data_IF_603322638744
#
_entry.id   IF_603322638744
#
_cell.length_a   1.000
_cell.length_b   1.000
_cell.length_c   1.000
_cell.angle_alpha   90.00
_cell.angle_beta   90.00
_cell.angle_gamma   90.00
#
_symmetry.space_group_name_H-M   'P 1'
#
loop_
_entity.id
_entity.type
_entity.pdbx_description
1 polymer ?
#
# COMPACT_ATOMS: atom_id res chain seq x y z
N UNK A 1 -6.75 -20.75 -2.90
CA UNK A 1 -7.00 -19.48 -2.72
C UNK A 1 -7.32 -19.11 -1.21
N UNK A 2 -6.02 -19.02 -0.76
CA UNK A 2 -6.13 -18.40 0.93
C UNK A 2 -7.03 -16.79 0.89
N UNK A 3 -7.85 -16.53 1.82
CA UNK A 3 -8.27 -15.30 2.08
C UNK A 3 -7.73 -14.03 2.30
N UNK A 4 -7.24 -13.67 1.35
CA UNK A 4 -6.43 -12.40 1.51
C UNK A 4 -6.93 -11.50 2.30
N UNK A 5 -6.15 -11.27 3.97
CA UNK A 5 -6.12 -10.96 5.07
C UNK A 5 -5.57 -9.67 4.31
N UNK A 6 -6.92 -8.47 4.19
CA UNK A 6 -6.86 -7.45 3.98
C UNK A 6 -6.18 -6.31 5.23
N UNK A 7 -4.83 -6.11 4.85
CA UNK A 7 -4.03 -5.30 5.73
C UNK A 7 -3.80 -4.20 5.57
N UNK A 8 -4.75 -3.22 5.34
CA UNK A 8 -5.22 -1.88 5.67
C UNK A 8 -5.38 -2.07 6.85
N UNK A 9 -5.38 -1.11 7.81
CA UNK A 9 -5.91 -0.50 8.69
C UNK A 9 -7.50 -0.11 8.34
N UNK A 10 -8.67 -0.68 8.76
CA UNK A 10 -9.85 0.04 8.51
C UNK A 10 -10.27 1.46 8.45
N UNK A 11 -10.31 1.84 7.56
CA UNK A 11 -10.67 3.62 7.78
C UNK A 11 -11.58 3.79 8.89
N UNK A 12 -11.27 4.93 9.46
CA UNK A 12 -11.89 5.96 10.33
C UNK A 12 -12.80 5.94 10.07
N UNK A 13 -14.39 5.78 10.41
CA UNK A 13 -15.38 6.34 9.61
C UNK A 13 -15.52 7.56 9.38
N UNK A 14 -15.70 8.04 7.95
CA UNK A 14 -16.01 9.38 7.61
C UNK A 14 -17.01 10.07 8.02
N UNK A 15 -16.99 10.99 8.74
CA UNK A 15 -17.78 11.90 9.16
C UNK A 15 -18.16 12.75 8.01
N UNK A 16 -19.33 13.07 7.33
CA UNK A 16 -19.09 14.09 6.14
C UNK A 16 -19.79 14.67 6.29
N UNK A 17 -19.13 15.94 6.27
CA UNK A 17 -19.71 17.67 6.48
C UNK A 17 -20.46 18.21 5.56
N UNK A 18 -21.19 19.02 5.57
CA UNK A 18 -22.21 19.43 4.13
C UNK A 18 -21.30 20.54 3.80
N UNK A 19 -21.20 20.97 2.51
CA UNK A 19 -20.84 21.85 1.54
C UNK A 19 -20.99 22.96 2.29
N UNK A 20 -22.40 23.38 2.41
CA UNK A 20 -22.70 24.32 3.16
C UNK A 20 -21.92 25.53 4.06
N UNK A 21 -21.46 24.30 5.08
CA UNK A 21 -20.38 24.76 6.37
C UNK A 21 -19.27 25.09 6.06
N UNK A 22 -18.59 25.00 4.58
CA UNK A 22 -17.17 25.40 4.33
C UNK A 22 -17.39 26.80 3.75
N UNK A 23 -16.39 27.74 3.64
CA UNK A 23 -16.30 29.19 3.08
C UNK A 23 -16.26 28.99 1.58
N UNK A 24 -16.84 29.69 0.80
CA UNK A 24 -16.70 30.63 -0.33
C UNK A 24 -15.34 29.79 -0.74
N UNK A 25 -14.88 30.55 -0.41
CA UNK A 25 -13.16 30.73 -0.54
C UNK A 25 -12.32 29.48 -1.18
N UNK A 26 -12.57 28.73 -0.09
CA UNK A 26 -12.07 27.15 -0.59
C UNK A 26 -12.71 26.39 -1.61
N UNK A 27 -14.22 26.45 -2.06
CA UNK A 27 -14.99 25.93 -2.86
C UNK A 27 -13.87 25.72 -4.12
N UNK A 28 -13.35 26.93 -4.95
CA UNK A 28 -12.48 26.36 -5.85
C UNK A 28 -11.03 26.50 -5.57
N UNK A 29 -11.02 25.79 -4.73
CA UNK A 29 -9.67 24.92 -4.21
C UNK A 29 -10.12 23.45 -4.00
N UNK A 30 -11.31 22.69 -3.58
CA UNK A 30 -11.94 21.61 -3.30
C UNK A 30 -12.24 21.27 -4.94
N UNK A 31 -12.80 21.87 -5.89
CA UNK A 31 -13.04 22.11 -7.21
C UNK A 31 -11.43 21.27 -7.82
N UNK A 32 -10.82 22.07 -8.03
CA UNK A 32 -9.01 22.28 -8.30
C UNK A 32 -8.67 20.36 -7.77
N UNK A 33 -8.93 20.47 -6.46
CA UNK A 33 -7.83 19.02 -5.96
C UNK A 33 -9.24 17.61 -6.90
N UNK A 34 -10.22 17.95 -6.40
CA UNK A 34 -11.40 16.54 -7.22
C UNK A 34 -10.64 16.84 -8.84
N UNK A 35 -10.48 17.58 -9.72
CA UNK A 35 -9.99 17.58 -11.35
C UNK A 35 -8.43 16.59 -10.87
N UNK A 36 -7.56 16.94 -9.82
CA UNK A 36 -6.54 16.04 -10.09
C UNK A 36 -6.64 15.19 -9.57
N UNK A 37 -7.32 14.95 -8.11
CA UNK A 37 -7.88 13.38 -7.85
C UNK A 37 -8.30 12.49 -9.28
N UNK A 38 -8.95 12.94 -10.05
CA UNK A 38 -10.15 12.13 -10.76
C UNK A 38 -8.34 11.99 -12.16
N UNK A 39 -7.88 13.00 -12.33
CA UNK A 39 -6.51 12.14 -13.45
C UNK A 39 -5.59 11.34 -13.03
N UNK A 40 -5.55 11.68 -11.28
CA UNK A 40 -4.36 10.56 -11.23
C UNK A 40 -4.79 9.30 -10.38
N UNK A 41 -6.05 9.33 -10.08
CA UNK A 41 -7.27 7.52 -10.24
C UNK A 41 -6.69 7.29 -11.04
N UNK A 42 -7.05 8.01 -12.48
CA UNK A 42 -6.99 6.98 -13.92
C UNK A 42 -5.75 6.81 -13.70
N UNK A 43 -4.96 7.33 -14.15
CA UNK A 43 -3.29 7.17 -14.13
C UNK A 43 -2.86 5.75 -13.14
N UNK A 44 -3.16 6.16 -11.64
CA UNK A 44 -2.51 4.96 -11.50
C UNK A 44 -3.49 3.55 -11.35
N UNK A 45 -4.87 3.46 -11.79
CA UNK A 45 -5.68 2.72 -12.63
C UNK A 45 -4.92 1.93 -13.53
N UNK A 46 -4.67 2.80 -14.53
CA UNK A 46 -3.84 2.37 -15.88
C UNK A 46 -2.64 1.14 -15.42
N UNK A 47 -1.84 1.84 -14.25
CA UNK A 47 -0.94 1.42 -13.98
C UNK A 47 -1.13 0.13 -13.30
N UNK A 48 -2.08 -0.01 -12.30
CA UNK A 48 -2.03 -1.14 -11.36
C UNK A 48 -2.54 -2.03 -12.46
N UNK A 49 -3.57 -1.75 -13.73
CA UNK A 49 -4.08 -2.81 -14.32
C UNK A 49 -2.79 -3.51 -15.16
N UNK A 50 -1.67 -2.94 -15.83
CA UNK A 50 -0.47 -3.34 -16.15
C UNK A 50 0.60 -4.08 -15.21
N UNK A 51 0.52 -3.31 -14.05
CA UNK A 51 1.13 -4.15 -12.81
C UNK A 51 0.62 -5.81 -12.60
N UNK A 52 -0.89 -5.58 -12.69
CA UNK A 52 -1.28 -7.29 -12.33
C UNK A 52 -1.76 -7.78 -12.73
N UNK A 53 -1.39 -7.58 -14.88
CA UNK A 53 -0.95 -8.81 -15.93
C UNK A 53 0.12 -8.92 -15.86
N UNK A 54 1.54 -8.04 -15.24
CA UNK A 54 2.89 -8.93 -15.47
C UNK A 54 2.74 -9.78 -14.12
N UNK A 55 2.19 -9.14 -13.09
CA UNK A 55 1.80 -10.50 -11.95
C UNK A 55 1.39 -11.83 -12.06
N UNK A 56 0.11 -11.76 -13.25
CA UNK A 56 -0.35 -12.80 -13.73
C UNK A 56 0.29 -13.38 -14.47
N UNK A 57 1.42 -13.19 -15.61
CA UNK A 57 2.29 -13.69 -15.96
C UNK A 57 3.26 -14.71 -15.33
N UNK A 58 4.42 -13.90 -14.46
CA UNK A 58 4.45 -14.52 -13.60
C UNK A 58 4.27 -15.37 -12.95
N UNK A 59 2.90 -15.26 -12.19
CA UNK A 59 2.26 -16.24 -11.32
C UNK A 59 1.85 -17.56 -12.55
N UNK A 60 1.97 -17.90 -13.77
CA UNK A 60 1.44 -18.79 -14.08
C UNK A 60 3.24 -19.52 -14.47
N UNK A 61 3.99 -18.20 -15.16
CA UNK A 61 5.59 -19.01 -15.31
C UNK A 61 6.10 -19.84 -13.72
N UNK A 62 5.96 -19.19 -12.68
CA UNK A 62 5.99 -20.03 -11.46
C UNK A 62 5.29 -21.44 -11.33
N UNK A 63 4.01 -21.25 -11.68
CA UNK A 63 3.44 -22.58 -11.41
C UNK A 63 4.14 -23.47 -12.51
N UNK A 64 4.22 -23.49 -13.60
CA UNK A 64 4.73 -24.11 -14.64
C UNK A 64 6.15 -24.95 -14.16
N UNK A 65 6.94 -23.56 -13.25
CA UNK A 65 8.35 -23.69 -13.52
C UNK A 65 8.86 -24.27 -11.87
N UNK A 66 7.67 -24.35 -10.95
CA UNK A 66 7.81 -24.55 -9.38
C UNK A 66 8.79 -26.18 -9.40
N UNK A 67 8.16 -27.30 -9.84
CA UNK A 67 8.59 -28.63 -9.45
C UNK A 67 9.97 -29.00 -9.85
N UNK A 68 10.61 -28.13 -11.15
CA UNK A 68 11.47 -28.22 -11.93
C UNK A 68 12.90 -27.66 -11.56
N UNK A 69 12.67 -26.82 -10.42
CA UNK A 69 13.46 -25.56 -10.32
C UNK A 69 13.25 -24.91 -8.59
N UNK A 70 12.67 -25.95 -7.94
CA UNK A 70 12.41 -25.66 -6.34
C UNK A 70 13.45 -25.64 -5.58
N UNK A 71 15.05 -26.11 -5.56
CA UNK A 71 15.77 -25.55 -5.09
C UNK A 71 16.77 -24.60 -5.68
N UNK A 72 16.15 -24.18 -6.55
CA UNK A 72 17.21 -23.32 -7.38
C UNK A 72 17.49 -21.67 -6.76
N UNK A 73 18.28 -20.55 -6.46
CA UNK A 73 18.37 -19.71 -6.19
C UNK A 73 18.00 -18.83 -6.96
N UNK A 74 17.27 -18.72 -8.02
CA UNK A 74 16.78 -17.86 -8.80
C UNK A 74 14.78 -17.97 -8.08
N UNK A 75 14.34 -19.19 -7.83
CA UNK A 75 13.25 -19.72 -8.10
C UNK A 75 12.47 -18.94 -5.97
N UNK A 76 13.87 -18.70 -5.38
CA UNK A 76 13.56 -17.87 -4.30
C UNK A 76 13.32 -16.73 -4.82
N UNK A 77 14.29 -15.57 -5.58
CA UNK A 77 13.86 -14.37 -6.26
C UNK A 77 12.37 -14.54 -6.99
N UNK A 78 12.30 -15.34 -7.78
CA UNK A 78 10.80 -15.08 -8.13
C UNK A 78 9.83 -15.01 -7.02
N UNK A 79 10.01 -15.99 -6.23
CA UNK A 79 9.27 -16.09 -4.92
C UNK A 79 8.67 -14.89 -4.31
N UNK A 80 10.11 -13.91 -3.97
CA UNK A 80 10.31 -12.77 -3.41
C UNK A 80 9.59 -11.83 -4.21
N UNK A 81 9.31 -11.53 -5.43
CA UNK A 81 8.97 -10.78 -6.43
C UNK A 81 7.79 -10.71 -6.20
N UNK A 82 7.10 -11.85 -6.47
CA UNK A 82 5.32 -12.20 -6.71
C UNK A 82 5.35 -11.98 -5.02
N UNK A 83 5.68 -12.20 -4.28
CA UNK A 83 5.06 -11.70 -2.41
C UNK A 83 4.93 -10.38 -2.44
N UNK A 84 5.56 -9.44 -3.28
CA UNK A 84 5.39 -7.81 -3.00
C UNK A 84 4.55 -7.29 -4.66
N UNK A 85 4.55 -8.22 -5.06
CA UNK A 85 3.59 -7.62 -6.08
C UNK A 85 2.44 -8.03 -5.75
N UNK A 86 1.59 -9.20 -5.13
CA UNK A 86 0.56 -9.24 -4.99
C UNK A 86 0.34 -8.67 -3.52
N UNK A 87 1.35 -7.98 -2.63
CA UNK A 87 1.07 -7.11 -1.51
C UNK A 87 1.00 -5.98 -2.07
N UNK A 88 1.29 -5.34 -3.10
CA UNK A 88 0.67 -4.29 -3.69
C UNK A 88 -0.61 -3.88 -4.47
N UNK A 89 -0.71 -4.74 -5.05
CA UNK A 89 -2.42 -5.35 -5.25
C UNK A 89 -3.09 -5.40 -3.95
N UNK A 90 -2.77 -5.99 -3.49
CA UNK A 90 -3.72 -5.99 -1.74
C UNK A 90 -3.85 -4.83 -1.31
N UNK A 91 -2.37 -3.69 -1.55
CA UNK A 91 -3.20 -2.65 -0.90
C UNK A 91 -3.91 -1.43 -1.61
N UNK A 92 -4.26 -1.69 -2.60
CA UNK A 92 -5.81 -0.79 -3.21
C UNK A 92 -5.52 0.53 -3.43
N UNK A 93 -4.19 0.87 -4.02
CA UNK A 93 -3.09 2.27 -3.84
C UNK A 93 -4.75 2.88 -4.82
N UNK A 94 -5.26 2.62 -6.11
CA UNK A 94 -6.38 3.19 -6.65
C UNK A 94 -7.62 3.37 -5.79
N UNK A 95 -7.66 2.73 -5.42
CA UNK A 95 -9.26 2.31 -3.92
C UNK A 95 -8.95 3.30 -3.42
N UNK A 96 -8.16 3.88 -2.85
CA UNK A 96 -7.55 4.65 -1.70
C UNK A 96 -8.26 6.37 -2.38
N UNK A 97 -7.32 6.75 -3.27
CA UNK A 97 -7.53 7.82 -4.08
C UNK A 97 -9.05 7.88 -4.69
N UNK A 98 -9.93 6.95 -5.14
CA UNK A 98 -11.53 6.88 -5.42
C UNK A 98 -12.24 6.67 -3.90
N UNK A 99 -11.90 6.24 -3.15
CA UNK A 99 -12.60 6.29 -1.83
C UNK A 99 -12.38 7.92 -1.66
N UNK A 100 -10.98 8.16 -0.99
CA UNK A 100 -11.18 9.89 -0.32
C UNK A 100 -11.78 11.07 -1.63
N UNK A 101 -11.93 10.61 -3.18
CA UNK A 101 -12.44 11.88 -4.06
C UNK A 101 -14.00 11.64 -4.21
N UNK A 102 -14.92 9.85 -3.75
CA UNK A 102 -16.06 9.76 -3.46
C UNK A 102 -16.43 10.43 -2.21
N UNK A 103 -15.54 10.82 -0.77
CA UNK A 103 -16.20 11.20 0.16
C UNK A 103 -16.83 12.70 0.15
N UNK A 104 -16.32 13.33 -0.87
CA UNK A 104 -16.92 14.52 -1.60
C UNK A 104 -18.54 14.86 -2.15
N UNK A 105 -19.08 13.25 -2.18
CA UNK A 105 -20.16 13.24 -2.86
C UNK A 105 -21.47 12.85 -1.82
N UNK A 106 -21.01 12.75 -0.83
CA UNK A 106 -21.91 11.92 0.86
C UNK A 106 -22.28 10.55 0.40
N UNK A 107 -21.79 9.58 -0.23
CA UNK A 107 -21.82 8.13 -0.26
C UNK A 107 -20.56 7.32 -0.16
N UNK A 108 -20.17 6.74 0.76
CA UNK A 108 -19.23 5.43 1.18
C UNK A 108 -19.87 4.32 0.67
N UNK A 109 -21.04 3.87 0.39
CA UNK A 109 -21.47 2.50 0.22
C UNK A 109 -22.22 2.23 -1.28
N UNK A 110 -21.25 1.57 -2.14
CA UNK A 110 -21.98 0.75 -2.97
C UNK A 110 -22.17 1.79 -4.42
N UNK A 111 -21.53 2.63 -4.21
CA UNK A 111 -21.46 4.31 -5.30
C UNK A 111 -20.91 3.58 -6.83
N UNK A 112 -21.74 3.89 -7.70
CA UNK A 112 -21.81 3.48 -9.00
C UNK A 112 -20.88 4.88 -9.47
N UNK A 113 -19.52 4.42 -10.44
CA UNK A 113 -18.86 6.21 -10.93
C UNK A 113 -20.08 7.15 -11.77
N UNK A 114 -21.28 6.57 -11.89
CA UNK A 114 -22.31 7.64 -12.61
C UNK A 114 -22.33 8.53 -11.71
N UNK A 115 -22.33 7.81 -9.88
CA UNK A 115 -23.16 9.72 -9.28
C UNK A 115 -22.00 10.61 -8.58
N UNK A 116 -20.72 10.22 -9.48
CA UNK A 116 -19.43 11.58 -9.54
C UNK A 116 -20.06 12.23 -10.81
N UNK A 117 -20.83 12.35 -11.25
CA UNK A 117 -21.53 13.32 -11.92
C UNK A 117 -22.21 14.48 -11.65
N UNK A 118 -21.79 15.44 -11.03
CA UNK A 118 -22.25 16.34 -10.14
C UNK A 118 -21.67 17.45 -9.74
N UNK A 119 -21.37 18.84 -8.77
CA UNK A 119 -21.22 19.41 -8.47
C UNK A 119 -21.10 18.42 -6.84
N UNK A 120 -19.99 18.50 -6.09
CA UNK A 120 -19.82 18.19 -4.54
C UNK A 120 -20.91 18.07 -3.61
N UNK A 121 -21.02 17.57 -2.53
CA UNK A 121 -22.00 17.86 -1.71
C UNK A 121 -21.83 18.03 -0.47
N UNK A 122 -20.53 17.10 -0.27
CA UNK A 122 -19.92 16.97 1.42
C UNK A 122 -18.55 17.35 0.65
N UNK A 123 -18.00 17.07 2.19
CA UNK A 123 -16.65 16.95 2.32
C UNK A 123 -16.28 16.01 3.54
N UNK A 124 -15.09 15.29 3.40
CA UNK A 124 -14.52 14.70 4.45
C UNK A 124 -13.99 15.18 5.79
N UNK A 125 -13.72 14.83 6.94
CA UNK A 125 -13.63 15.22 8.57
C UNK A 125 -11.67 15.39 8.05
N UNK A 126 -11.51 15.69 8.97
CA UNK A 126 -9.87 16.04 8.97
C UNK A 126 -8.93 14.69 9.26
N UNK A 127 -9.49 14.26 10.28
CA UNK A 127 -8.91 12.39 10.82
C UNK A 127 -9.24 11.49 9.64
N UNK A 128 -9.88 11.60 8.66
CA UNK A 128 -10.13 10.67 7.78
C UNK A 128 -9.82 11.30 6.60
N UNK A 129 -8.70 12.41 6.55
CA UNK A 129 -8.00 12.56 5.32
C UNK A 129 -6.38 12.93 6.04
N UNK A 130 -6.08 13.01 7.18
CA UNK A 130 -4.80 12.52 7.86
C UNK A 130 -4.74 11.08 7.36
N UNK A 131 -5.36 10.16 7.92
CA UNK A 131 -5.40 8.92 7.53
C UNK A 131 -5.28 8.11 6.07
N UNK A 132 -5.91 9.06 5.26
CA UNK A 132 -5.57 8.66 4.00
C UNK A 132 -3.81 9.37 3.54
N UNK A 133 -3.77 10.20 4.49
CA UNK A 133 -2.44 10.79 4.42
C UNK A 133 -1.79 9.74 4.21
N UNK A 134 -1.69 9.40 5.74
CA UNK A 134 -0.28 8.67 6.61
C UNK A 134 -0.51 6.76 5.94
N UNK A 135 -1.42 6.75 5.24
CA UNK A 135 -1.78 5.75 4.21
C UNK A 135 -0.90 5.57 3.30
N UNK A 136 -0.99 6.82 2.41
CA UNK A 136 -0.20 7.06 1.20
C UNK A 136 1.35 6.94 1.29
N UNK A 137 1.28 7.98 2.55
CA UNK A 137 3.32 7.29 3.17
C UNK A 137 3.52 5.95 2.72
N UNK A 138 2.78 5.31 3.69
CA UNK A 138 2.93 3.81 4.02
C UNK A 138 3.02 3.19 2.47
N UNK A 139 1.97 3.43 1.54
CA UNK A 139 2.00 3.13 0.19
C UNK A 139 3.38 2.92 -0.83
N UNK A 140 4.28 4.50 -0.82
CA UNK A 140 5.10 4.81 -0.94
C UNK A 140 6.80 4.36 -0.44
N UNK A 141 6.09 3.58 0.53
CA UNK A 141 7.46 3.24 1.44
C UNK A 141 7.48 1.65 1.07
N UNK A 142 5.79 0.84 0.33
CA UNK A 142 6.33 -0.58 -0.31
C UNK A 142 6.15 -0.44 -1.76
N UNK A 143 6.00 0.76 -2.10
CA UNK A 143 6.57 1.01 -3.43
C UNK A 143 8.13 0.80 -3.64
N UNK A 144 8.84 1.95 -2.87
CA UNK A 144 10.46 2.12 -3.13
C UNK A 144 11.12 0.67 -2.44
N UNK A 145 10.27 -0.27 -1.46
CA UNK A 145 10.73 -1.78 -1.30
C UNK A 145 10.43 -2.44 -2.29
N UNK A 146 9.82 -2.17 -3.19
CA UNK A 146 9.23 -3.45 -4.36
C UNK A 146 10.18 -3.29 -5.32
N UNK A 147 10.33 -1.98 -5.51
CA UNK A 147 11.42 -1.44 -6.65
C UNK A 147 12.77 -2.16 -6.14
N UNK A 148 13.43 -1.80 -5.14
CA UNK A 148 14.25 -2.35 -4.33
C UNK A 148 14.81 -3.73 -4.58
N UNK A 149 13.42 -4.73 -4.44
CA UNK A 149 13.05 -6.00 -4.78
C UNK A 149 13.42 -6.35 -6.06
N UNK A 150 12.67 -5.69 -6.87
CA UNK A 150 12.69 -5.93 -8.34
C UNK A 150 14.50 -5.72 -8.80
N UNK A 151 14.92 -4.61 -8.24
CA UNK A 151 16.13 -4.04 -9.01
C UNK A 151 17.42 -5.25 -8.58
N UNK A 152 17.29 -6.00 -7.35
CA UNK A 152 17.73 -7.36 -6.78
C UNK A 152 17.58 -8.15 -7.63
N UNK A 153 16.29 -9.15 -7.82
CA UNK A 153 16.07 -10.11 -8.86
C UNK A 153 16.41 -9.49 -10.30
N UNK A 154 16.44 -8.65 -10.78
CA UNK A 154 16.94 -8.61 -12.11
C UNK A 154 18.35 -8.87 -11.96
N UNK A 155 19.08 -8.07 -11.59
CA UNK A 155 20.71 -8.47 -11.32
C UNK A 155 20.69 -10.19 -11.15
N UNK A 156 20.07 -10.29 -10.07
CA UNK A 156 20.21 -12.17 -9.43
C UNK A 156 19.72 -12.96 -10.90
N UNK A 157 19.18 -12.52 -11.82
CA UNK A 157 18.45 -13.48 -13.11
C UNK A 157 19.45 -12.92 -14.13
N UNK A 158 20.26 -11.98 -14.32
CA UNK A 158 21.28 -11.34 -15.20
C UNK A 158 22.96 -12.27 -14.71
N UNK A 159 22.44 -12.64 -13.60
CA UNK A 159 23.75 -13.26 -13.19
C UNK A 159 23.72 -14.95 -13.53
N UNK A 160 22.27 -15.37 -13.04
CA UNK A 160 22.02 -16.81 -13.49
C UNK A 160 22.00 -17.36 -15.19
N UNK A 161 21.63 -16.50 -15.74
CA UNK A 161 21.72 -16.23 -17.48
C UNK A 161 22.93 -16.35 -17.83
N UNK A 162 24.15 -16.07 -17.55
CA UNK A 162 25.28 -16.02 -17.54
C UNK A 162 26.10 -17.90 -17.58
N UNK A 163 25.15 -19.00 -16.71
CA UNK A 163 25.11 -20.11 -17.04
C UNK A 163 25.25 -20.69 -17.92
N UNK A 164 24.11 -20.30 -18.71
CA UNK A 164 23.63 -20.67 -19.66
C UNK A 164 22.47 -21.62 -19.84
N UNK A 165 22.51 -22.21 -18.85
CA UNK A 165 21.07 -23.24 -18.04
C UNK A 165 20.07 -22.47 -17.95
N UNK A 166 18.76 -23.08 -18.40
CA UNK A 166 17.44 -22.31 -18.73
C UNK A 166 17.42 -21.15 -19.33
N UNK A 167 18.34 -20.85 -20.13
CA UNK A 167 18.07 -18.99 -20.77
C UNK A 167 16.94 -18.34 -21.19
N UNK A 168 16.04 -19.50 -21.45
CA UNK A 168 14.93 -18.43 -22.12
C UNK A 168 14.29 -18.36 -20.70
N UNK A 169 13.82 -19.53 -20.12
CA UNK A 169 12.70 -19.07 -18.67
C UNK A 169 13.82 -18.19 -17.73
N UNK A 170 15.29 -17.86 -17.92
CA UNK A 170 15.63 -16.50 -17.10
C UNK A 170 15.34 -15.16 -17.51
N UNK A 171 15.27 -15.68 -19.10
CA UNK A 171 15.60 -13.88 -19.97
C UNK A 171 14.07 -13.61 -19.85
N UNK A 172 12.97 -14.15 -19.72
CA UNK A 172 11.55 -14.08 -19.95
C UNK A 172 11.43 -13.52 -18.06
N UNK A 173 11.68 -14.22 -17.14
CA UNK A 173 11.80 -13.55 -15.77
C UNK A 173 12.61 -12.32 -15.57
N UNK A 174 13.62 -11.96 -16.17
CA UNK A 174 14.65 -11.13 -16.54
C UNK A 174 13.40 -9.99 -16.81
N UNK A 175 12.97 -9.70 -18.24
CA UNK A 175 12.14 -9.05 -18.73
C UNK A 175 10.98 -8.87 -17.72
N UNK A 176 10.00 -9.69 -17.72
CA UNK A 176 8.92 -8.94 -16.29
C UNK A 176 9.58 -8.52 -14.94
N UNK A 177 10.63 -8.52 -14.31
CA UNK A 177 11.21 -8.01 -13.61
C UNK A 177 11.36 -6.78 -13.93
N UNK A 178 11.97 -6.07 -15.14
CA UNK A 178 12.30 -5.05 -15.65
C UNK A 178 10.89 -4.39 -15.66
N UNK A 179 10.11 -4.74 -16.50
CA UNK A 179 8.46 -4.19 -16.91
C UNK A 179 8.03 -3.74 -15.39
N UNK A 180 7.76 -4.66 -14.14
CA UNK A 180 7.59 -4.80 -13.09
C UNK A 180 8.12 -3.67 -12.46
N UNK A 181 9.49 -3.47 -12.51
CA UNK A 181 10.62 -2.11 -12.21
C UNK A 181 9.98 -1.26 -12.58
N UNK A 182 9.82 -0.72 -14.03
CA UNK A 182 9.17 0.54 -14.55
C UNK A 182 8.12 0.84 -14.33
N UNK A 183 7.26 0.21 -13.94
CA UNK A 183 5.58 0.45 -13.58
C UNK A 183 6.20 0.65 -11.95
N UNK A 184 6.44 -0.18 -11.24
CA UNK A 184 6.43 0.56 -9.81
C UNK A 184 7.24 1.83 -9.18
N UNK A 185 8.37 2.52 -10.38
CA UNK A 185 9.09 3.49 -10.35
C UNK A 185 8.17 4.99 -11.09
N UNK A 186 7.41 4.49 -11.82
CA UNK A 186 5.91 5.35 -12.10
C UNK A 186 5.19 5.36 -11.39
N UNK A 187 4.49 4.75 -10.45
CA UNK A 187 3.88 4.29 -9.68
C UNK A 187 4.10 5.15 -8.44
N UNK A 188 5.63 4.79 -8.03
CA UNK A 188 6.36 6.19 -6.96
C UNK A 188 6.09 7.58 -7.40
N UNK A 189 5.97 8.06 -8.49
CA UNK A 189 6.16 9.19 -9.00
C UNK A 189 4.78 9.59 -9.16
N UNK A 190 3.70 8.68 -9.52
CA UNK A 190 2.37 9.43 -9.43
C UNK A 190 1.64 9.63 -7.56
N UNK A 191 2.36 8.57 -6.87
CA UNK A 191 1.94 8.79 -5.45
C UNK A 191 2.64 9.84 -4.45
N UNK A 192 3.99 10.52 -5.00
CA UNK A 192 4.75 11.47 -4.76
C UNK A 192 3.84 12.81 -5.54
N UNK A 193 2.94 12.60 -6.18
CA UNK A 193 1.97 13.71 -7.04
C UNK A 193 0.55 13.72 -6.19
N UNK A 194 0.20 12.52 -5.99
CA UNK A 194 -1.40 13.08 -5.22
C UNK A 194 -0.75 13.00 -3.54
N UNK A 195 0.30 12.78 -3.12
CA UNK A 195 0.70 13.11 -1.25
C UNK A 195 0.02 14.55 -1.27
N UNK A 196 0.83 16.07 -1.99
CA UNK A 196 0.43 17.46 -1.87
C UNK A 196 -1.15 17.73 -2.31
N UNK A 197 -1.48 17.37 -3.03
CA UNK A 197 -3.24 16.86 -3.29
C UNK A 197 -3.69 16.83 -2.69
N UNK A 198 -3.79 15.76 -1.53
CA UNK A 198 -3.93 15.31 -0.08
C UNK A 198 -3.60 16.24 0.88
N UNK A 199 -2.43 16.99 0.75
CA UNK A 199 -1.89 17.86 1.68
C UNK A 199 -2.46 19.48 1.69
N UNK A 200 -3.75 20.03 0.05
CA UNK A 200 -4.34 20.64 -0.09
C UNK A 200 -5.32 20.60 0.99
N UNK A 201 -6.24 19.69 0.74
CA UNK A 201 -7.18 19.29 1.42
C UNK A 201 -7.29 19.62 2.54
N UNK A 202 -6.00 19.06 3.56
CA UNK A 202 -5.82 18.91 4.79
C UNK A 202 -5.49 20.49 5.66
N UNK A 203 -4.64 21.27 3.99
CA UNK A 203 -4.64 22.98 4.51
C UNK A 203 -5.75 23.02 4.51
N UNK A 204 -7.05 23.36 4.32
CA UNK A 204 -8.53 23.73 4.31
C UNK A 204 -9.09 23.90 6.08
N UNK A 205 -8.62 22.64 6.52
CA UNK A 205 -8.77 22.33 7.97
C UNK A 205 -8.67 23.93 9.05
N UNK A 206 -7.05 23.51 8.55
CA UNK A 206 -6.09 24.17 9.48
C UNK A 206 -6.65 25.66 9.56
N UNK A 207 -6.86 26.32 8.38
CA UNK A 207 -7.19 27.74 8.77
C UNK A 207 -8.62 27.58 9.25
N UNK A 208 -9.49 26.89 9.86
CA UNK A 208 -10.92 26.90 10.10
C UNK A 208 -10.44 27.21 11.79
N UNK A 209 -9.25 26.99 12.39
CA UNK A 209 -9.17 26.93 13.66
C UNK A 209 -8.69 28.51 14.52
N UNK A 210 -7.94 28.70 13.28
CA UNK A 210 -7.45 29.65 13.92
C UNK A 210 -8.41 31.60 13.66
N UNK A 211 -9.73 31.25 12.91
CA UNK A 211 -10.42 32.43 13.00
C UNK A 211 -11.53 32.25 13.66
N UNK A 212 -11.72 31.41 14.27
CA UNK A 212 -12.89 31.30 15.48
C UNK A 212 -12.26 31.97 17.15
N UNK A 213 -10.94 32.32 17.42
CA UNK A 213 -10.65 32.87 18.33
C UNK A 213 -10.28 34.17 18.81
N UNK A 214 -11.44 34.93 17.69
CA UNK A 214 -11.06 36.78 17.66
C UNK A 214 -11.87 37.55 18.18
N UNK A 215 -12.94 36.86 18.79
CA UNK A 215 -14.24 37.30 19.39
C UNK A 215 -14.40 37.44 20.47
N UNK A 216 -14.14 37.08 21.96
CA UNK A 216 -14.28 37.58 23.07
C UNK A 216 -13.17 38.31 23.60
N UNK A 217 -13.26 39.26 23.89
CA UNK A 217 -12.47 40.05 25.00
C UNK A 217 -13.09 40.18 26.06
N UNK A 218 -12.47 39.36 26.98
CA UNK A 218 -12.92 39.73 28.60
C UNK A 218 -12.32 41.03 29.03
N UNK A 219 -12.96 42.22 28.89
CA UNK A 219 -12.80 43.23 29.65
C UNK A 219 -12.28 43.01 31.43
N UNK A 220 -10.99 43.80 31.45
CA UNK A 220 -10.34 44.35 32.60
C UNK A 220 -10.80 43.29 33.95
N UNK A 221 -10.17 42.68 34.20
CA UNK A 221 -10.04 42.94 35.88
C UNK A 221 -8.58 42.27 36.74
N UNK A 222 -7.67 43.13 37.15
CA UNK A 222 -6.10 42.55 37.73
C UNK A 222 -6.67 41.83 39.24
N UNK A 223 -5.83 40.66 39.65
CA UNK A 223 -4.36 41.06 40.44
C UNK A 223 -3.56 40.17 40.68
N UNK A 224 -3.06 40.47 41.37
CA UNK A 224 -1.33 40.00 42.11
C UNK A 224 -1.09 38.53 41.88
N UNK A 225 0.31 38.43 41.77
CA UNK A 225 1.40 38.15 42.44
C UNK A 225 1.42 37.12 43.42
N UNK A 226 2.31 36.10 42.87
CA UNK A 226 2.62 34.54 44.02
C UNK A 226 3.31 33.56 43.48
N UNK A 227 4.77 34.19 43.99
CA UNK A 227 5.72 33.18 43.75
C UNK A 227 5.97 32.02 44.56
N UNK A 228 6.41 30.47 44.10
CA UNK A 228 7.44 29.81 44.89
C UNK A 228 7.57 28.43 44.04
N UNK A 229 8.38 28.49 43.62
CA UNK A 229 9.21 27.19 43.52
C UNK A 229 8.88 25.80 44.42
N UNK A 230 8.95 24.63 43.77
CA UNK A 230 10.08 23.17 44.13
C UNK A 230 9.69 22.01 43.02
N UNK A 231 11.19 21.77 42.82
CA UNK A 231 11.96 20.39 43.01
C UNK A 231 11.20 19.14 42.25
N UNK A 232 11.90 18.77 41.26
CA UNK A 232 13.10 17.40 41.96
C UNK A 232 12.07 15.99 40.99
N UNK A 233 12.63 15.07 40.18
CA UNK A 233 12.50 13.63 39.78
C UNK A 233 13.95 13.68 39.61
N UNK A 234 14.00 12.60 39.44
CA UNK A 234 15.19 11.47 38.90
C UNK A 234 14.66 10.34 39.53
N UNK A 235 14.82 9.02 39.37
CA UNK A 235 15.59 8.64 37.77
C UNK A 235 15.06 7.43 36.92
N UNK A 236 15.64 7.44 36.18
CA UNK A 236 15.77 6.50 35.28
C UNK A 236 15.82 4.83 35.24
N UNK A 237 14.81 4.06 34.94
CA UNK A 237 14.28 2.58 34.97
C UNK A 237 15.36 1.65 33.81
N UNK A 238 16.08 1.42 34.57
CA UNK A 238 17.20 0.30 33.65
C UNK A 238 16.17 -1.10 33.38
N UNK A 239 16.20 -1.58 31.97
CA UNK A 239 15.25 -2.54 32.04
C UNK A 239 16.21 -3.47 31.65
N UNK A 240 16.75 -4.93 32.33
CA UNK A 240 17.38 -5.86 32.10
C UNK A 240 16.49 -6.70 31.21
N UNK A 241 16.91 -7.42 29.70
CA UNK A 241 16.25 -8.46 29.18
C UNK A 241 16.95 -9.91 29.26
N UNK A 242 16.22 -10.14 29.99
CA UNK A 242 16.90 -11.99 30.61
C UNK A 242 16.52 -13.03 29.00
N UNK A 243 17.53 -13.53 28.66
CA UNK A 243 17.81 -14.12 27.03
C UNK A 243 17.20 -15.73 27.58
N UNK A 244 15.99 -16.08 27.41
CA UNK A 244 15.83 -17.87 27.86
C UNK A 244 16.19 -18.38 26.68
N UNK A 245 17.44 -19.36 27.05
CA UNK A 245 18.03 -19.70 26.25
C UNK A 245 17.01 -21.54 26.20
N UNK A 246 16.21 -21.93 24.90
CA UNK A 246 15.49 -23.20 25.23
C UNK A 246 16.79 -24.35 24.20
N UNK A 247 16.85 -25.41 25.17
CA UNK A 247 17.37 -26.73 24.73
C UNK A 247 16.36 -27.34 23.73
N UNK A 248 17.29 -27.70 22.52
CA UNK A 248 17.00 -28.69 21.73
C UNK A 248 16.97 -30.19 21.75
N UNK A 249 15.44 -30.30 21.99
CA UNK A 249 15.36 -31.95 22.18
C UNK A 249 15.25 -32.65 21.44
N UNK A 250 16.05 -33.54 20.86
CA UNK A 250 16.17 -35.06 19.31
C UNK A 250 15.23 -35.82 19.83
N UNK A 251 14.15 -35.78 18.86
CA UNK A 251 13.97 -37.26 18.87
C UNK A 251 13.77 -37.72 17.26
N UNK A 252 14.64 -38.82 16.81
CA UNK A 252 14.51 -39.97 15.95
C UNK A 252 13.47 -40.34 16.28
N UNK A 253 12.80 -40.91 15.01
CA UNK A 253 11.72 -42.19 14.89
C UNK A 253 11.15 -41.93 13.45
N UNK A 254 11.77 -43.09 13.01
CA UNK A 254 11.77 -43.47 11.48
C UNK A 254 10.41 -43.84 11.02
N UNK A 255 9.64 -43.70 10.46
CA UNK A 255 8.25 -44.10 9.82
C UNK A 255 8.88 -44.53 8.88
N UNK A 256 7.97 -46.07 8.17
CA UNK A 256 7.79 -46.40 6.99
C UNK A 256 7.36 -45.81 6.02
N UNK A 257 7.95 -45.83 4.85
CA UNK A 257 7.73 -45.26 3.42
C UNK A 257 6.93 -46.11 3.22
N UNK A 258 5.28 -45.71 3.07
CA UNK A 258 4.32 -46.61 2.45
C UNK A 258 4.87 -46.30 0.72
N UNK A 259 4.78 -47.06 0.28
CA UNK A 259 4.55 -46.66 -1.26
C UNK A 259 3.55 -46.40 -1.95
N UNK A 260 3.40 -45.39 -2.50
CA UNK A 260 2.40 -44.48 -3.37
C UNK A 260 2.38 -45.40 -4.55
N UNK A 261 0.95 -45.76 -5.10
CA UNK A 261 0.56 -46.30 -6.43
C UNK A 261 0.89 -45.33 -7.17
N UNK A 262 1.35 -45.08 -8.16
CA UNK A 262 1.28 -43.65 -9.38
C UNK A 262 0.01 -44.21 -10.35
N UNK A 263 -0.59 -43.19 -10.14
CA UNK A 263 -1.93 -43.56 -10.89
C UNK A 263 -1.36 -42.54 -12.38
N UNK A 264 -1.23 -43.13 -13.51
CA UNK A 264 -1.16 -42.74 -14.98
C UNK A 264 -2.21 -42.02 -14.92
N UNK A 265 -1.73 -40.43 -15.16
CA UNK A 265 -3.27 -38.98 -15.26
C UNK A 265 -3.08 -39.56 -16.62
N UNK A 266 -3.93 -39.58 -16.73
CA UNK A 266 -4.93 -39.72 -18.31
C UNK A 266 -4.84 -38.09 -19.19
N UNK A 267 -3.71 -37.49 -18.93
CA UNK A 267 -3.59 -36.17 -19.52
C UNK A 267 -3.27 -36.13 -20.56
N UNK A 268 -2.06 -36.89 -21.07
CA UNK A 268 -1.27 -37.44 -22.44
C UNK A 268 -2.22 -37.71 -23.83
N UNK A 269 -3.82 -37.90 -23.94
CA UNK A 269 -4.67 -38.29 -24.80
C UNK A 269 -5.31 -36.76 -25.12
N UNK A 270 -4.76 -35.62 -24.39
CA UNK A 270 -5.23 -34.23 -24.94
C UNK A 270 -4.57 -33.77 -25.79
N UNK A 271 -3.39 -33.77 -25.80
CA UNK A 271 -2.26 -32.78 -26.81
C UNK A 271 -1.52 -33.83 -27.48
N UNK A 272 -2.51 -34.13 -28.86
CA UNK A 272 -1.73 -35.16 -29.86
C UNK A 272 -0.94 -34.08 -30.43
N UNK A 273 0.75 -34.42 -30.67
CA UNK A 273 1.81 -34.77 -31.58
C UNK A 273 2.19 -35.88 -31.92
#
# INVERSE_FOLDING_TARGET
MSPTVNRRRAPPSAALTERGSLQKAHHATVDSVLKDFKLLSRRLSTMATAMADETQILDRLHYKSKNQHRSSLFSRRVSEVRRYSHRLEDFQICGLVDDLRQSFFGKMEGSNHKQMKGSWSHYPDELYVSHVRANMGSVLMLLKKTHTVLCKAFKSFSLAMQTGAFIQLILTLTAITSRLATLVEEMIELVKLVIPVVDRVLAIFKLEITGTEKLTEPATSRSALTMLPESSVKPLVTIERKVLVKPSAVRSGEQPRKKKKIKKDAIDDIFGF
#
